data_IF_173103996271
#
_entry.id   IF_173103996271
#
_cell.length_a   1.000
_cell.length_b   1.000
_cell.length_c   1.000
_cell.angle_alpha   90.00
_cell.angle_beta   90.00
_cell.angle_gamma   90.00
#
_symmetry.space_group_name_H-M   'P 1'
#
loop_
_entity.id
_entity.type
_entity.pdbx_description
1 polymer ?
#
# COMPACT_ATOMS: atom_id res chain seq x y z
N UNK A 1 14.14 -21.72 34.96
CA UNK A 1 12.62 -21.31 35.00
C UNK A 1 12.44 -19.88 35.87
N UNK A 2 12.56 -18.65 36.12
CA UNK A 2 13.18 -17.80 37.08
C UNK A 2 10.88 -17.44 37.55
N UNK A 3 11.27 -17.90 39.09
CA UNK A 3 10.27 -17.62 40.28
C UNK A 3 9.54 -16.52 39.79
N UNK A 4 8.79 -16.23 38.87
CA UNK A 4 7.96 -14.62 38.60
C UNK A 4 6.72 -15.52 38.76
N UNK A 5 6.10 -14.56 39.45
CA UNK A 5 4.35 -14.53 39.58
C UNK A 5 3.75 -14.68 38.32
N UNK A 6 2.55 -15.72 38.20
CA UNK A 6 1.74 -15.91 36.96
C UNK A 6 1.05 -15.20 36.80
N UNK A 7 0.50 -13.78 37.40
CA UNK A 7 -0.05 -12.77 37.56
C UNK A 7 0.75 -11.42 36.85
N UNK A 8 0.49 -11.01 35.89
CA UNK A 8 1.38 -9.79 35.08
C UNK A 8 1.07 -8.87 35.89
N UNK A 9 2.44 -8.43 36.56
CA UNK A 9 2.86 -7.11 37.33
C UNK A 9 3.48 -6.21 36.21
N UNK A 10 4.07 -4.76 36.55
CA UNK A 10 4.33 -3.93 36.43
C UNK A 10 6.21 -4.51 35.39
N UNK A 11 6.40 -4.77 36.71
CA UNK A 11 7.69 -5.80 36.56
C UNK A 11 7.91 -6.44 35.36
N UNK A 12 7.24 -7.53 35.49
CA UNK A 12 7.04 -8.40 34.70
C UNK A 12 6.65 -8.48 32.67
N UNK A 13 5.88 -7.09 32.63
CA UNK A 13 5.53 -6.37 31.78
C UNK A 13 6.89 -5.39 30.79
N UNK A 14 7.12 -5.22 32.14
CA UNK A 14 8.88 -4.16 32.06
C UNK A 14 9.81 -5.31 31.43
N UNK A 15 10.20 -6.30 32.36
CA UNK A 15 11.36 -7.29 31.59
C UNK A 15 10.33 -7.69 30.29
N UNK A 16 8.97 -8.17 30.06
CA UNK A 16 9.02 -8.45 28.89
C UNK A 16 9.36 -7.35 27.61
N UNK A 17 9.00 -5.91 27.68
CA UNK A 17 9.21 -4.73 27.32
C UNK A 17 10.74 -4.69 26.69
N UNK A 18 11.63 -5.04 27.44
CA UNK A 18 13.07 -4.64 27.82
C UNK A 18 14.17 -6.16 26.91
N UNK A 19 13.53 -7.10 27.24
CA UNK A 19 13.52 -8.31 26.52
C UNK A 19 13.46 -8.46 25.01
N UNK A 20 12.07 -7.80 24.94
CA UNK A 20 11.39 -8.11 23.34
C UNK A 20 12.26 -6.90 22.67
N UNK A 21 12.71 -5.56 23.07
CA UNK A 21 13.12 -4.74 22.46
C UNK A 21 14.50 -4.77 22.13
N UNK A 22 15.10 -5.71 22.21
CA UNK A 22 16.74 -6.55 22.38
C UNK A 22 16.62 -7.31 20.81
N UNK A 23 15.16 -7.82 20.59
CA UNK A 23 14.96 -8.81 19.33
C UNK A 23 13.96 -7.82 18.27
N UNK A 24 13.12 -6.90 18.79
CA UNK A 24 11.99 -6.31 17.63
C UNK A 24 12.28 -5.07 18.11
N UNK A 25 11.48 -3.98 16.91
CA UNK A 25 11.17 -2.85 16.96
C UNK A 25 10.51 -2.03 18.31
N UNK A 26 10.67 -1.28 19.08
CA UNK A 26 10.14 -1.56 20.56
C UNK A 26 8.70 -0.82 19.81
N UNK A 27 8.09 -0.29 18.52
CA UNK A 27 6.65 0.15 18.23
C UNK A 27 6.07 -1.02 18.14
N UNK A 28 6.82 -2.24 17.85
CA UNK A 28 6.19 -3.53 17.14
C UNK A 28 5.60 -4.10 19.27
N UNK A 29 6.78 -4.28 20.05
CA UNK A 29 6.90 -4.42 21.28
C UNK A 29 5.48 -3.64 21.88
N UNK A 30 5.33 -2.38 21.84
CA UNK A 30 4.05 -1.98 22.32
C UNK A 30 3.26 -2.62 21.76
N UNK A 31 2.76 -2.81 20.49
CA UNK A 31 1.63 -3.19 20.06
C UNK A 31 1.32 -4.61 19.99
N UNK A 32 2.05 -5.98 20.86
CA UNK A 32 2.57 -6.89 20.92
C UNK A 32 1.57 -6.94 22.40
N UNK A 33 2.15 -5.85 23.53
CA UNK A 33 2.66 -5.98 24.34
C UNK A 33 0.92 -5.56 24.95
N UNK A 34 0.15 -4.63 24.10
CA UNK A 34 -1.44 -4.35 23.53
C UNK A 34 -2.08 -5.94 23.56
N UNK A 35 -1.48 -6.63 22.60
CA UNK A 35 -2.18 -7.39 22.51
C UNK A 35 -2.23 -8.44 23.32
N UNK A 36 -1.33 -8.90 24.14
CA UNK A 36 -1.25 -9.59 24.81
C UNK A 36 -2.17 -9.54 26.24
N UNK A 37 -2.29 -7.97 26.67
CA UNK A 37 -3.27 -7.53 27.47
C UNK A 37 -4.19 -7.76 27.12
N UNK A 38 -4.53 -8.00 26.06
CA UNK A 38 -6.19 -7.86 25.47
C UNK A 38 -6.31 -9.46 25.75
N UNK A 39 -5.65 -10.37 25.47
CA UNK A 39 -5.81 -11.67 25.65
C UNK A 39 -5.74 -12.25 26.84
N UNK A 40 -5.29 -11.19 27.90
CA UNK A 40 -5.26 -12.18 28.90
C UNK A 40 -6.54 -11.49 29.80
N UNK A 41 -6.88 -10.18 29.83
CA UNK A 41 -8.08 -9.49 30.16
C UNK A 41 -9.03 -10.13 30.79
N UNK A 42 -9.53 -11.38 30.59
CA UNK A 42 -10.64 -12.55 31.17
C UNK A 42 -9.83 -13.05 31.98
N UNK A 43 -8.66 -13.08 32.66
CA UNK A 43 -8.26 -13.99 33.41
C UNK A 43 -7.50 -13.12 34.75
N UNK A 44 -6.86 -12.18 34.33
CA UNK A 44 -7.00 -11.14 34.47
C UNK A 44 -7.40 -9.28 34.12
N UNK A 45 -8.40 -9.44 35.01
CA UNK A 45 -9.23 -7.92 35.16
C UNK A 45 -8.32 -6.63 34.53
N UNK A 46 -7.19 -6.56 35.91
CA UNK A 46 -6.35 -5.58 36.14
C UNK A 46 -5.29 -5.11 34.75
N UNK A 47 -5.15 -6.22 34.39
CA UNK A 47 -3.97 -6.20 33.08
C UNK A 47 -3.28 -4.96 32.39
N UNK A 48 -4.73 -4.56 31.81
CA UNK A 48 -4.88 -3.23 31.26
C UNK A 48 -4.17 -1.86 31.89
N UNK A 49 -4.60 -1.78 33.30
CA UNK A 49 -4.46 -0.87 34.41
C UNK A 49 -2.74 -1.21 34.41
N UNK A 50 -2.27 -2.20 34.80
CA UNK A 50 -0.90 -2.87 35.19
C UNK A 50 0.28 -2.43 33.72
N UNK A 51 -0.44 -2.68 32.76
CA UNK A 51 0.32 -2.06 31.36
C UNK A 51 0.30 -0.54 31.25
N UNK A 52 -0.88 0.03 31.84
CA UNK A 52 -0.93 1.51 31.61
C UNK A 52 -0.10 1.97 32.83
N UNK A 53 0.61 1.79 33.43
CA UNK A 53 1.32 1.81 34.63
C UNK A 53 2.24 2.98 34.68
N UNK A 54 2.75 3.97 35.43
CA UNK A 54 3.91 4.14 34.63
C UNK A 54 5.22 3.70 34.12
N UNK A 55 5.48 2.68 35.41
CA UNK A 55 6.78 2.16 35.02
C UNK A 55 6.88 1.17 33.87
N UNK A 56 6.21 0.50 33.19
CA UNK A 56 5.82 -0.08 32.08
C UNK A 56 5.77 0.90 30.82
N UNK A 57 5.62 2.28 30.99
CA UNK A 57 5.28 2.70 29.73
C UNK A 57 6.47 3.89 29.81
N UNK A 58 7.01 4.30 30.96
CA UNK A 58 8.56 4.63 31.16
C UNK A 58 9.71 3.96 30.54
N UNK A 59 9.67 2.53 30.48
CA UNK A 59 10.29 1.21 30.19
C UNK A 59 10.14 1.47 29.01
N UNK A 60 8.78 1.24 28.28
CA UNK A 60 8.52 1.55 26.62
C UNK A 60 9.16 2.58 25.97
N UNK A 61 8.85 4.00 26.49
CA UNK A 61 9.97 5.04 26.25
C UNK A 61 11.16 4.93 25.94
N UNK A 62 11.77 4.64 27.14
CA UNK A 62 13.39 4.08 27.49
C UNK A 62 13.89 3.10 26.29
N UNK A 63 12.74 2.22 25.98
CA UNK A 63 13.50 0.97 24.94
C UNK A 63 13.20 1.57 23.73
N UNK A 64 12.51 2.44 23.60
CA UNK A 64 12.42 3.66 22.07
C UNK A 64 13.60 4.29 22.05
N UNK A 65 13.81 5.02 23.19
CA UNK A 65 15.01 5.58 23.13
C UNK A 65 16.29 4.90 22.34
N UNK A 66 16.33 4.23 22.98
CA UNK A 66 17.58 3.04 23.47
C UNK A 66 17.61 2.34 21.73
N UNK A 67 16.49 1.85 21.81
CA UNK A 67 16.05 0.80 20.58
C UNK A 67 15.85 1.26 19.21
N UNK A 68 14.78 2.37 19.07
CA UNK A 68 14.63 2.64 18.16
C UNK A 68 15.61 2.85 16.76
N UNK A 69 15.35 2.28 15.49
CA UNK A 69 15.89 2.59 14.50
C UNK A 69 15.00 2.92 13.50
N UNK A 70 15.63 3.94 12.58
CA UNK A 70 14.79 4.57 11.66
C UNK A 70 14.12 3.45 10.60
N UNK A 71 12.54 3.85 10.41
CA UNK A 71 11.62 2.81 9.39
C UNK A 71 12.96 3.35 8.11
N UNK A 72 13.37 1.72 7.48
CA UNK A 72 13.82 1.72 6.59
C UNK A 72 12.40 2.00 5.02
N UNK A 73 12.45 3.24 4.81
CA UNK A 73 11.34 3.17 3.59
C UNK A 73 11.53 3.33 1.99
N UNK A 74 10.94 2.03 1.69
CA UNK A 74 11.14 1.98 0.48
C UNK A 74 11.12 3.50 -0.95
N UNK A 75 11.62 3.82 -1.57
CA UNK A 75 11.58 4.76 -2.85
C UNK A 75 10.29 4.85 -3.21
N UNK A 76 9.30 5.59 -2.94
CA UNK A 76 8.15 6.13 -3.88
C UNK A 76 8.58 5.94 -5.14
N UNK A 77 7.27 5.15 -6.38
CA UNK A 77 7.69 5.20 -7.54
C UNK A 77 6.95 6.63 -7.72
N UNK A 78 7.65 7.04 -9.10
CA UNK A 78 7.26 7.99 -10.14
C UNK A 78 6.75 7.36 -11.14
N UNK A 79 6.37 8.46 -11.66
CA UNK A 79 5.17 8.66 -13.36
C UNK A 79 6.51 8.37 -14.18
N UNK A 80 7.47 8.46 -13.84
CA UNK A 80 8.76 8.31 -15.29
C UNK A 80 9.05 7.22 -15.04
N UNK A 81 9.49 6.76 -13.59
CA UNK A 81 9.64 4.78 -13.60
C UNK A 81 8.32 4.45 -14.18
N UNK A 82 7.22 4.40 -13.98
CA UNK A 82 6.37 3.46 -14.89
C UNK A 82 6.29 3.91 -16.72
N UNK A 83 6.56 4.60 -17.23
CA UNK A 83 6.82 5.45 -18.47
C UNK A 83 8.42 4.64 -18.84
N UNK A 84 9.37 3.88 -18.12
CA UNK A 84 11.01 3.39 -18.27
C UNK A 84 9.98 2.23 -18.49
N UNK A 85 9.47 1.48 -17.72
CA UNK A 85 8.95 0.39 -17.39
C UNK A 85 8.61 0.06 -18.78
N UNK A 86 7.44 0.52 -19.26
CA UNK A 86 6.78 0.50 -20.25
C UNK A 86 7.71 0.15 -21.77
N UNK A 87 8.46 1.32 -21.93
CA UNK A 87 9.53 1.79 -22.79
C UNK A 87 10.66 0.40 -22.51
N UNK A 88 10.58 -0.17 -21.77
CA UNK A 88 11.84 -1.24 -21.97
C UNK A 88 11.13 -2.64 -23.05
N UNK A 89 10.13 -3.13 -23.16
CA UNK A 89 9.41 -3.81 -23.54
C UNK A 89 8.29 -3.37 -24.52
N UNK A 90 8.88 -2.83 -25.83
CA UNK A 90 7.95 -2.55 -26.72
C UNK A 90 7.01 -3.43 -27.03
N UNK A 91 7.45 -5.18 -27.28
CA UNK A 91 6.06 -5.79 -27.53
C UNK A 91 6.02 -6.84 -26.29
N UNK A 92 5.12 -6.80 -25.40
CA UNK A 92 4.79 -7.51 -24.09
C UNK A 92 4.71 -8.34 -24.12
N UNK A 93 4.75 -9.55 -23.97
CA UNK A 93 4.29 -10.51 -23.39
C UNK A 93 3.23 -10.79 -22.86
N UNK A 94 2.45 -11.68 -22.82
CA UNK A 94 0.97 -11.47 -21.80
C UNK A 94 1.34 -11.25 -20.59
N UNK A 95 2.69 -11.78 -20.11
CA UNK A 95 2.53 -11.65 -18.41
C UNK A 95 3.38 -10.14 -18.11
N UNK A 96 4.07 -9.80 -19.46
CA UNK A 96 4.35 -8.67 -19.14
C UNK A 96 3.55 -7.08 -19.17
N UNK A 97 2.34 -7.43 -20.23
CA UNK A 97 1.01 -6.51 -20.48
C UNK A 97 0.13 -6.86 -18.96
N UNK A 98 0.76 -7.94 -18.10
CA UNK A 98 0.09 -8.09 -16.95
C UNK A 98 0.53 -6.72 -15.72
N UNK A 99 2.14 -7.35 -15.85
CA UNK A 99 3.05 -6.50 -14.82
C UNK A 99 2.68 -4.98 -15.42
N UNK A 100 2.81 -4.89 -15.94
CA UNK A 100 2.50 -3.09 -16.39
C UNK A 100 1.06 -2.67 -15.79
N UNK A 101 0.04 -3.23 -16.23
CA UNK A 101 -1.38 -3.28 -16.24
C UNK A 101 -1.41 -3.12 -13.87
N UNK A 102 -0.98 -3.74 -13.91
CA UNK A 102 -0.71 -3.66 -12.31
C UNK A 102 0.06 -2.81 -11.43
N UNK A 103 0.82 -2.67 -12.41
CA UNK A 103 1.60 -1.49 -11.98
C UNK A 103 1.15 -0.36 -11.73
N UNK A 104 0.94 -0.04 -13.36
CA UNK A 104 -0.13 1.18 -13.52
C UNK A 104 -1.73 1.57 -12.42
N UNK A 105 -2.31 0.25 -12.27
CA UNK A 105 -3.69 0.33 -12.04
C UNK A 105 -2.80 0.43 -9.99
N UNK A 106 -1.69 -1.00 -10.03
CA UNK A 106 -1.25 -0.07 -8.38
C UNK A 106 -1.07 1.00 -8.06
N UNK A 107 -0.41 2.14 -9.00
CA UNK A 107 0.22 3.38 -8.76
C UNK A 107 -1.53 4.20 -8.95
N UNK A 108 -1.94 4.30 -9.64
CA UNK A 108 -3.21 5.34 -9.95
C UNK A 108 -4.55 5.27 -9.66
N UNK A 109 -4.20 4.51 -8.66
CA UNK A 109 -5.81 3.94 -7.78
C UNK A 109 -5.02 3.70 -6.21
N UNK A 110 -3.88 4.32 -5.63
CA UNK A 110 -3.26 3.82 -4.26
C UNK A 110 -3.49 2.41 -4.27
N UNK A 111 -3.08 1.30 -4.97
CA UNK A 111 -3.58 0.16 -4.00
C UNK A 111 -2.66 -0.31 -3.24
N UNK A 112 -2.69 -1.10 -2.60
CA UNK A 112 -1.67 -2.21 -1.55
C UNK A 112 -1.39 -3.23 -3.00
N UNK A 113 -0.21 -3.64 -3.10
CA UNK A 113 0.10 -5.01 -3.67
C UNK A 113 -0.67 -5.94 -3.57
N UNK A 114 -1.18 -6.42 -2.06
CA UNK A 114 -2.33 -7.28 -1.96
C UNK A 114 -3.71 -7.16 -2.33
N UNK A 115 -4.41 -6.20 -2.74
CA UNK A 115 -5.30 -6.24 -2.92
C UNK A 115 -5.50 -6.64 -4.27
N UNK A 116 -4.30 -6.30 -5.18
CA UNK A 116 -4.35 -6.96 -6.61
C UNK A 116 -3.79 -8.22 -6.80
N UNK A 117 -2.89 -8.73 -6.16
CA UNK A 117 -2.10 -9.79 -6.33
C UNK A 117 -2.71 -11.53 -5.27
N UNK A 118 -2.77 -12.52 -5.24
CA UNK A 118 -2.50 -13.73 -4.39
C UNK A 118 -1.35 -13.76 -3.08
N UNK A 119 -1.49 -14.12 -2.36
CA UNK A 119 -0.73 -14.19 -1.05
C UNK A 119 0.03 -15.48 -1.88
N UNK A 120 1.21 -15.45 -1.54
CA UNK A 120 2.58 -16.79 -1.78
C UNK A 120 1.77 -17.55 -0.90
N UNK A 121 1.51 -17.83 0.05
CA UNK A 121 1.06 -18.86 1.00
C UNK A 121 -0.37 -19.51 0.92
N UNK A 122 -0.45 -20.45 0.11
CA UNK A 122 -1.90 -21.07 -0.26
C UNK A 122 -3.05 -21.08 1.03
N UNK A 123 -2.46 -21.54 2.27
CA UNK A 123 -3.15 -21.03 3.93
C UNK A 123 -4.30 -19.83 3.75
N UNK A 124 -3.66 -18.68 3.23
CA UNK A 124 -3.65 -17.53 2.98
C UNK A 124 -4.83 -16.73 2.12
N UNK A 125 -4.63 -18.06 1.10
CA UNK A 125 -5.56 -17.44 -0.29
C UNK A 125 -7.27 -17.32 0.35
N UNK A 126 -7.65 -16.18 -0.35
CA UNK A 126 -9.56 -16.19 -0.69
C UNK A 126 -9.93 -15.83 -1.74
N UNK A 127 -10.55 -16.33 -2.80
CA UNK A 127 -10.96 -16.13 -3.63
C UNK A 127 -12.32 -15.27 -3.64
N UNK A 128 -12.81 -14.85 -2.41
CA UNK A 128 -13.59 -13.72 -2.21
C UNK A 128 -13.21 -12.24 -2.77
N UNK A 129 -11.85 -12.23 -2.73
CA UNK A 129 -10.69 -11.29 -2.16
C UNK A 129 -10.66 -10.48 -3.62
N UNK A 130 -10.60 -11.56 -4.74
CA UNK A 130 -10.17 -11.81 -6.43
C UNK A 130 -11.13 -10.80 -7.09
N UNK A 131 -10.30 -9.54 -7.74
CA UNK A 131 -10.99 -8.85 -8.62
C UNK A 131 -11.64 -9.51 -9.61
N UNK A 132 -12.80 -9.48 -10.06
CA UNK A 132 -13.70 -10.12 -10.92
C UNK A 132 -13.61 -9.35 -12.82
N UNK A 133 -13.28 -10.56 -13.31
CA UNK A 133 -13.32 -9.76 -14.79
C UNK A 133 -14.87 -9.04 -15.22
N UNK A 134 -16.03 -9.71 -14.61
CA UNK A 134 -17.28 -9.85 -14.72
C UNK A 134 -17.63 -7.85 -14.03
N UNK A 135 -16.60 -7.62 -13.63
CA UNK A 135 -16.68 -6.09 -12.61
C UNK A 135 -16.04 -5.21 -13.68
N UNK A 136 -15.68 -5.21 -14.75
CA UNK A 136 -14.68 -4.70 -15.17
C UNK A 136 -16.05 -3.19 -16.61
N UNK A 137 -15.80 -1.72 -15.65
CA UNK A 137 -16.31 -0.92 -16.76
C UNK A 137 -15.23 -0.30 -17.81
N UNK A 138 -16.07 -0.17 -19.16
CA UNK A 138 -15.56 1.20 -19.89
C UNK A 138 -16.01 2.33 -19.68
N UNK A 139 -15.15 3.27 -19.57
CA UNK A 139 -15.74 4.78 -19.63
C UNK A 139 -15.13 5.39 -20.81
N UNK A 140 -16.03 6.66 -21.03
CA UNK A 140 -14.99 7.51 -22.63
C UNK A 140 -13.51 7.75 -22.03
N UNK A 141 -13.23 8.04 -20.82
CA UNK A 141 -11.84 8.46 -20.91
C UNK A 141 -10.94 7.60 -19.68
N UNK A 142 -11.74 6.73 -18.98
CA UNK A 142 -10.67 5.48 -18.15
C UNK A 142 -11.85 4.24 -18.04
N UNK A 143 -10.92 3.62 -17.38
CA UNK A 143 -11.67 2.11 -16.54
C UNK A 143 -11.88 2.41 -15.44
N UNK A 144 -12.97 1.64 -14.64
CA UNK A 144 -13.50 1.07 -13.28
C UNK A 144 -13.47 -0.43 -13.25
N UNK A 145 -13.27 -0.94 -11.96
CA UNK A 145 -13.53 -2.07 -12.04
C UNK A 145 -14.18 -2.81 -10.01
N UNK A 146 -14.20 -3.45 -9.93
CA UNK A 146 -14.67 -3.64 -8.31
C UNK A 146 -13.72 -4.61 -7.68
N UNK A 147 -13.38 -3.89 -6.22
CA UNK A 147 -12.27 -4.12 -5.39
C UNK A 147 -13.24 -5.11 -4.64
N UNK A 148 -13.10 -6.52 -4.27
CA UNK A 148 -14.37 -7.15 -3.57
C UNK A 148 -13.96 -6.55 -2.11
N UNK A 149 -12.77 -6.25 -1.56
CA UNK A 149 -12.69 -5.86 -0.29
C UNK A 149 -11.11 -5.23 0.47
N UNK A 150 -10.83 -4.72 1.25
CA UNK A 150 -9.34 -3.86 1.43
C UNK A 150 -9.60 -3.32 2.83
N UNK A 151 -8.39 -3.71 3.44
CA UNK A 151 -8.65 -3.80 4.88
C UNK A 151 -9.09 -2.67 6.06
N UNK A 152 -9.43 -1.73 5.17
CA UNK A 152 -10.60 -0.98 6.22
C UNK A 152 -11.99 -1.46 5.97
N UNK A 153 -12.20 -2.22 5.27
CA UNK A 153 -13.54 -2.62 4.95
C UNK A 153 -14.11 -4.22 5.83
N UNK A 154 -14.56 -3.29 7.25
CA UNK A 154 -15.11 -4.91 7.87
C UNK A 154 -16.02 -5.65 7.41
N UNK A 155 -17.24 -5.47 6.36
CA UNK A 155 -18.17 -5.82 5.87
C UNK A 155 -18.28 -6.40 4.36
N UNK A 156 -17.42 -6.08 4.06
CA UNK A 156 -17.08 -6.55 2.64
C UNK A 156 -17.58 -6.16 1.97
N UNK A 157 -18.18 -4.59 1.79
CA UNK A 157 -19.10 -4.14 1.06
C UNK A 157 -18.41 -4.05 -0.58
N UNK A 158 -16.53 -4.18 -0.45
CA UNK A 158 -16.11 -3.55 -1.63
C UNK A 158 -16.15 -2.22 -1.32
N UNK A 159 -15.88 -1.77 -3.01
CA UNK A 159 -15.10 -0.45 -3.49
C UNK A 159 -15.32 -0.15 -4.94
N UNK A 160 -15.70 0.63 -5.44
CA UNK A 160 -15.43 0.47 -6.97
C UNK A 160 -14.30 1.34 -7.08
N UNK A 161 -13.01 1.10 -8.22
CA UNK A 161 -12.23 1.53 -8.35
C UNK A 161 -12.41 2.28 -9.77
N UNK A 162 -11.87 3.87 -10.25
CA UNK A 162 -12.14 4.32 -11.12
C UNK A 162 -11.07 5.06 -11.81
N UNK A 163 -10.37 4.67 -12.26
CA UNK A 163 -9.11 4.92 -13.34
C UNK A 163 -9.30 5.66 -14.39
N UNK A 164 -8.90 6.96 -14.49
CA UNK A 164 -8.95 7.98 -15.70
C UNK A 164 -7.81 8.28 -16.73
N UNK A 165 -7.52 7.98 -17.79
CA UNK A 165 -6.73 8.45 -18.86
C UNK A 165 -6.02 9.17 -18.11
N UNK A 166 -4.57 9.51 -18.57
CA UNK A 166 -3.54 10.48 -17.87
C UNK A 166 -2.53 10.79 -19.45
N UNK A 167 -2.08 12.25 -19.17
CA UNK A 167 -1.15 12.49 -20.08
C UNK A 167 0.09 11.97 -20.30
N UNK A 168 0.63 11.73 -19.08
CA UNK A 168 1.58 11.02 -18.82
C UNK A 168 1.67 9.59 -18.29
N UNK A 169 2.10 8.22 -18.98
CA UNK A 169 2.42 7.13 -18.48
C UNK A 169 0.99 6.49 -18.49
N UNK A 170 -0.15 7.05 -19.50
CA UNK A 170 -1.27 6.94 -19.53
C UNK A 170 -1.46 5.17 -18.87
N UNK A 171 -2.53 5.22 -17.69
CA UNK A 171 -2.90 3.78 -17.80
C UNK A 171 -3.93 2.84 -18.46
N UNK A 172 -4.78 3.62 -19.25
CA UNK A 172 -6.20 3.56 -19.93
C UNK A 172 -5.31 2.17 -21.01
N UNK A 173 -4.41 2.54 -22.34
CA UNK A 173 -3.54 2.03 -23.57
C UNK A 173 -2.89 0.34 -22.53
N UNK A 174 -2.41 0.71 -21.62
CA UNK A 174 -1.42 -0.60 -21.01
C UNK A 174 -3.04 -1.07 -20.33
N UNK A 175 -3.79 -1.07 -19.46
CA UNK A 175 -5.06 -1.79 -19.21
C UNK A 175 -5.51 -2.48 -20.36
N UNK A 176 -5.93 -1.81 -21.54
CA UNK A 176 -6.83 -2.19 -22.86
C UNK A 176 -5.65 -3.19 -23.39
N UNK A 177 -4.55 -3.02 -23.63
CA UNK A 177 -3.75 -4.09 -24.10
C UNK A 177 -3.78 -5.64 -23.35
N UNK A 178 -3.66 -4.76 -21.63
CA UNK A 178 -3.80 -6.67 -21.02
C UNK A 178 -4.95 -7.06 -21.00
N UNK A 179 -6.36 -6.11 -21.46
CA UNK A 179 -7.63 -6.78 -21.08
C UNK A 179 -8.01 -7.11 -22.33
N UNK A 180 -7.41 -7.50 -23.25
CA UNK A 180 -7.40 -7.83 -24.71
C UNK A 180 -6.90 -9.12 -25.13
N UNK A 181 -5.51 -8.99 -23.99
CA UNK A 181 -4.47 -10.62 -24.05
C UNK A 181 -5.42 -11.42 -23.59
N UNK A 182 -5.67 -11.12 -21.87
CA UNK A 182 -6.30 -11.71 -21.08
C UNK A 182 -7.54 -12.37 -21.62
N UNK A 183 -8.71 -11.57 -22.59
CA UNK A 183 -9.92 -11.97 -23.03
C UNK A 183 -10.09 -12.85 -24.10
N UNK A 184 -8.42 -12.94 -24.75
CA UNK A 184 -8.50 -13.92 -25.90
C UNK A 184 -7.98 -15.22 -25.55
N UNK A 185 -7.04 -15.03 -24.34
CA UNK A 185 -6.43 -16.34 -23.61
C UNK A 185 -7.46 -17.04 -22.69
N UNK A 186 -8.52 -16.05 -22.21
CA UNK A 186 -9.21 -16.82 -21.01
C UNK A 186 -10.40 -16.51 -20.82
N UNK A 187 -11.13 -16.07 -21.67
CA UNK A 187 -12.72 -16.15 -22.13
C UNK A 187 -13.61 -16.49 -20.86
N UNK A 188 -13.34 -17.79 -20.46
CA UNK A 188 -13.73 -18.12 -19.39
C UNK A 188 -13.55 -17.72 -18.22
N UNK A 189 -12.42 -17.54 -18.07
CA UNK A 189 -11.73 -17.72 -16.56
C UNK A 189 -12.47 -16.22 -15.58
N UNK A 190 -12.88 -16.63 -14.28
CA UNK A 190 -13.88 -15.06 -13.73
C UNK A 190 -12.60 -14.14 -13.40
N UNK A 191 -11.26 -14.44 -12.77
CA UNK A 191 -10.50 -13.63 -11.93
C UNK A 191 -10.18 -12.44 -13.19
N UNK A 192 -9.90 -11.11 -12.49
CA UNK A 192 -9.32 -9.94 -13.74
C UNK A 192 -7.86 -10.37 -14.11
N UNK A 193 -7.28 -10.76 -13.21
CA UNK A 193 -5.80 -10.80 -13.29
C UNK A 193 -5.56 -12.18 -13.53
N UNK A 194 -4.53 -12.45 -14.43
CA UNK A 194 -4.10 -13.93 -14.68
C UNK A 194 -2.80 -13.65 -15.00
N UNK A 195 -2.10 -14.33 -14.80
CA UNK A 195 -0.83 -15.28 -15.73
C UNK A 195 -1.06 -15.80 -16.71
N UNK A 196 0.11 -16.16 -17.57
CA UNK A 196 0.19 -17.21 -18.95
C UNK A 196 0.02 -18.38 -18.55
N UNK A 197 -0.12 -18.47 -17.07
CA UNK A 197 -0.80 -20.00 -16.72
C UNK A 197 -1.77 -20.12 -16.41
N UNK A 198 -2.87 -18.78 -16.25
CA UNK A 198 -4.08 -18.83 -16.54
C UNK A 198 -4.69 -18.81 -15.08
N UNK A 199 -3.63 -18.49 -13.98
CA UNK A 199 -3.58 -18.38 -12.91
C UNK A 199 -3.41 -17.15 -12.06
N UNK A 200 -4.14 -16.64 -11.12
CA UNK A 200 -3.86 -15.30 -10.53
C UNK A 200 -2.38 -14.68 -10.01
N UNK A 201 -1.84 -13.85 -10.65
CA UNK A 201 -0.10 -13.76 -9.87
C UNK A 201 -0.15 -13.43 -8.41
N UNK A 202 0.79 -13.91 -7.81
CA UNK A 202 1.43 -13.77 -6.64
C UNK A 202 1.98 -12.61 -5.92
N UNK A 203 2.23 -12.38 -4.64
CA UNK A 203 3.10 -11.19 -4.80
C UNK A 203 4.66 -11.36 -4.84
N UNK A 204 5.16 -12.70 -4.76
CA UNK A 204 6.52 -13.04 -5.47
C UNK A 204 6.42 -13.02 -6.69
N UNK A 205 5.36 -13.22 -7.63
CA UNK A 205 5.58 -12.95 -9.46
C UNK A 205 5.98 -11.77 -9.33
N UNK A 206 5.02 -10.63 -8.58
CA UNK A 206 5.01 -9.16 -8.83
C UNK A 206 6.71 -8.67 -8.62
N UNK A 207 7.20 -9.32 -7.38
CA UNK A 207 8.50 -8.61 -6.97
C UNK A 207 9.36 -9.29 -8.04
N UNK A 208 9.46 -10.22 -8.08
CA UNK A 208 10.38 -10.75 -9.78
C UNK A 208 10.19 -9.59 -10.59
N UNK A 209 9.46 -9.59 -11.12
CA UNK A 209 9.48 -8.68 -12.39
C UNK A 209 9.91 -7.34 -11.64
N UNK A 210 9.06 -6.66 -10.70
CA UNK A 210 9.71 -5.63 -10.15
C UNK A 210 10.94 -5.43 -10.03
N UNK A 211 11.99 -6.65 -9.64
CA UNK A 211 13.55 -6.15 -8.85
C UNK A 211 14.39 -7.24 -10.40
N UNK A 212 13.73 -7.35 -11.19
CA UNK A 212 14.48 -7.33 -12.43
C UNK A 212 14.70 -5.95 -13.41
N UNK A 213 13.93 -5.00 -12.99
CA UNK A 213 13.91 -3.45 -13.46
C UNK A 213 14.41 -2.80 -12.84
N UNK A 214 14.38 -2.98 -11.62
CA UNK A 214 14.54 -2.07 -10.21
C UNK A 214 15.43 -2.39 -9.00
N UNK A 215 16.40 -1.86 -8.44
CA UNK A 215 16.87 -1.90 -7.45
C UNK A 215 16.36 -2.05 -6.37
N UNK A 216 16.47 -2.76 -5.28
CA UNK A 216 15.72 -3.16 -4.22
C UNK A 216 15.40 -1.77 -3.01
N UNK A 217 15.46 -0.90 -3.50
CA UNK A 217 14.78 0.08 -2.70
C UNK A 217 13.21 0.35 -3.25
N UNK A 218 12.69 0.08 -4.22
CA UNK A 218 11.35 0.26 -4.84
C UNK A 218 10.88 -1.97 -4.81
N UNK A 219 9.55 -1.51 -3.95
CA UNK A 219 8.86 -2.63 -3.64
C UNK A 219 7.37 -2.20 -3.50
N UNK A 220 6.27 -3.81 -3.27
CA UNK A 220 4.93 -3.34 -3.33
C UNK A 220 4.38 -2.27 -2.70
N UNK A 221 5.00 -1.54 -1.48
CA UNK A 221 4.65 -0.68 -1.21
C UNK A 221 4.91 0.58 -1.77
N UNK A 222 5.52 1.29 -2.77
CA UNK A 222 6.49 2.15 -3.36
C UNK A 222 5.41 2.63 -4.67
N UNK A 223 4.47 1.58 -4.95
CA UNK A 223 3.17 2.15 -5.49
C UNK A 223 2.38 3.07 -5.02
N UNK A 224 2.06 2.52 -3.35
CA UNK A 224 1.00 3.19 -2.85
C UNK A 224 1.08 5.04 -2.36
N UNK A 225 2.56 4.56 -2.09
CA UNK A 225 3.67 5.61 -1.59
C UNK A 225 4.06 7.02 -2.45
N UNK A 226 4.22 6.46 -3.69
CA UNK A 226 4.50 6.80 -4.70
C UNK A 226 3.16 7.79 -5.51
N UNK A 227 2.11 7.17 -5.71
CA UNK A 227 1.02 7.80 -6.43
C UNK A 227 0.72 8.89 -5.29
N UNK A 228 0.47 8.71 -3.96
CA UNK A 228 -0.15 9.43 -2.50
C UNK A 228 0.66 10.86 -3.09
N UNK A 229 2.39 10.40 -2.89
CA UNK A 229 3.52 11.88 -3.52
C UNK A 229 3.13 12.26 -4.72
N UNK A 230 2.66 11.56 -5.56
CA UNK A 230 2.44 12.62 -6.90
C UNK A 230 1.30 13.16 -6.99
N UNK A 231 0.21 12.60 -6.43
CA UNK A 231 -1.04 13.64 -6.25
C UNK A 231 -0.75 15.17 -5.21
N UNK A 232 -0.55 14.46 -4.40
CA UNK A 232 0.18 15.81 -3.52
C UNK A 232 0.93 16.74 -4.16
N UNK A 233 2.17 16.46 -5.11
CA UNK A 233 2.76 17.17 -5.82
C UNK A 233 2.00 17.86 -6.45
N UNK A 234 1.05 17.08 -7.36
CA UNK A 234 -0.12 17.76 -8.39
C UNK A 234 -1.31 18.51 -7.47
N UNK A 235 -0.39 18.94 -6.33
CA UNK A 235 -1.98 20.09 -5.59
C UNK A 235 -2.95 18.96 -5.23
N UNK A 236 -3.52 17.72 -5.18
CA UNK A 236 -4.72 17.42 -4.73
C UNK A 236 -4.89 17.77 -3.34
N UNK A 237 -6.02 18.15 -2.99
CA UNK A 237 -6.50 18.33 -1.77
C UNK A 237 -6.46 16.57 -0.57
N UNK A 238 -5.85 17.33 0.23
CA UNK A 238 -5.69 15.49 1.43
C UNK A 238 -6.78 14.83 1.79
N UNK A 239 -8.01 15.82 1.84
CA UNK A 239 -9.38 14.81 1.54
C UNK A 239 -9.85 13.72 0.43
N UNK A 240 -9.22 14.23 -0.75
CA UNK A 240 -9.68 13.90 -1.75
C UNK A 240 -7.89 12.28 -2.09
N UNK A 241 -7.07 12.77 -1.84
CA UNK A 241 -6.02 11.74 -1.97
C UNK A 241 -6.12 10.67 -0.70
N UNK A 242 -6.38 11.12 0.43
CA UNK A 242 -7.52 10.22 1.60
C UNK A 242 -8.19 9.27 1.07
N UNK A 243 -9.62 9.77 0.62
CA UNK A 243 -10.64 9.21 0.09
C UNK A 243 -10.46 8.11 -1.20
N UNK A 244 -9.36 8.48 -1.83
CA UNK A 244 -9.21 7.77 -2.95
C UNK A 244 -7.98 6.35 -2.65
N UNK A 245 -7.04 6.69 -1.43
CA UNK A 245 -6.30 5.97 -1.02
C UNK A 245 -7.10 4.90 -0.24
N UNK A 246 -8.72 5.10 0.26
CA UNK A 246 -9.37 4.21 1.69
C UNK A 246 -8.22 4.36 2.47
N UNK A 247 -8.10 5.42 2.86
CA UNK A 247 -7.76 5.64 4.24
C UNK A 247 -8.99 6.29 4.95
N UNK A 248 -9.31 5.15 6.10
CA UNK A 248 -10.01 6.28 7.27
C UNK A 248 -9.48 7.03 8.21
N UNK A 249 -8.18 7.34 8.37
CA UNK A 249 -7.31 8.09 9.52
C UNK A 249 -6.37 9.11 8.66
N UNK A 250 -5.91 9.70 9.17
CA UNK A 250 -4.62 10.59 8.88
C UNK A 250 -3.37 9.93 8.44
N UNK A 251 -3.24 8.45 8.53
CA UNK A 251 -1.82 7.62 8.70
C UNK A 251 -1.60 8.18 6.67
N UNK A 252 -2.54 7.89 6.00
CA UNK A 252 -1.97 8.43 4.54
C UNK A 252 -0.74 9.49 4.61
N UNK A 253 -0.74 10.56 4.92
CA UNK A 253 0.30 11.57 5.20
C UNK A 253 1.64 10.89 5.46
N UNK A 254 1.95 9.46 6.32
CA UNK A 254 3.12 8.77 5.88
C UNK A 254 3.31 8.57 5.02
N UNK A 255 2.37 8.11 3.84
CA UNK A 255 2.42 7.79 2.44
C UNK A 255 2.90 9.01 1.37
N UNK A 256 2.91 10.26 1.63
CA UNK A 256 3.63 11.54 1.17
C UNK A 256 4.96 11.73 1.45
N UNK A 257 6.00 11.38 0.32
CA UNK A 257 7.30 11.39 0.47
C UNK A 257 8.44 12.08 0.06
N UNK A 258 7.59 13.97 0.15
CA UNK A 258 8.58 14.96 -0.48
C UNK A 258 8.25 15.85 0.37
N UNK A 259 9.27 16.47 0.68
CA UNK A 259 9.52 17.37 1.66
C UNK A 259 8.37 18.46 1.79
N UNK A 260 7.34 18.87 2.56
CA UNK A 260 6.52 20.35 2.58
C UNK A 260 6.64 21.57 1.95
N UNK A 261 8.11 21.89 2.20
CA UNK A 261 8.49 23.05 1.30
C UNK A 261 8.35 22.72 0.27
N UNK A 262 8.97 21.77 -0.50
CA UNK A 262 9.24 21.49 -1.95
C UNK A 262 8.00 20.98 -2.33
N UNK A 263 6.99 20.36 -1.62
CA UNK A 263 5.89 20.30 -2.35
C UNK A 263 4.83 21.29 -2.20
N UNK A 264 4.96 22.28 -1.67
CA UNK A 264 4.27 23.97 -1.16
C UNK A 264 5.01 24.36 -2.79
N UNK A 265 6.27 24.41 -2.99
CA UNK A 265 6.81 25.33 -3.88
C UNK A 265 6.59 24.55 -5.55
N UNK A 266 6.33 23.75 -5.73
CA UNK A 266 5.42 22.79 -6.78
C UNK A 266 4.17 23.07 -7.11
N UNK A 267 3.55 23.20 -5.81
CA UNK A 267 2.15 23.59 -5.82
C UNK A 267 1.78 25.25 -6.50
N UNK A 268 2.62 26.10 -5.95
CA UNK A 268 2.30 27.70 -6.42
C UNK A 268 3.15 28.00 -7.74
N UNK A 269 4.02 26.83 -7.59
CA UNK A 269 5.23 27.16 -8.99
C UNK A 269 4.05 27.15 -10.18
N UNK A 270 3.37 25.75 -9.78
CA UNK A 270 2.41 25.71 -10.93
C UNK A 270 1.02 26.72 -11.62
N UNK A 271 0.87 27.11 -10.17
CA UNK A 271 -0.47 27.98 -9.91
C UNK A 271 0.11 29.69 -10.48
N UNK A 272 1.22 30.07 -10.40
CA UNK A 272 2.08 31.11 -11.21
C UNK A 272 2.14 30.41 -12.63
N UNK A 273 2.61 29.55 -12.94
CA UNK A 273 2.79 28.79 -14.83
C UNK A 273 1.86 28.92 -15.25
N UNK A 274 0.68 28.61 -14.68
CA UNK A 274 -0.80 28.39 -15.24
C UNK A 274 -1.45 30.21 -15.34
N UNK A 275 -1.13 30.87 -14.90
CA UNK A 275 -1.63 32.06 -14.69
C UNK A 275 -1.20 33.15 -15.72
N UNK A 276 0.28 32.71 -15.87
CA UNK A 276 1.31 33.74 -16.76
C UNK A 276 0.68 32.96 -18.43
N UNK A 277 0.56 32.14 -18.34
CA UNK A 277 0.42 30.93 -19.52
C UNK A 277 -1.36 31.58 -20.26
N UNK A 278 -2.21 32.09 -18.95
CA UNK A 278 -3.37 32.83 -18.87
C UNK A 278 -3.58 34.09 -19.43
N UNK A 279 -2.04 34.69 -19.98
CA UNK A 279 -2.29 36.14 -20.02
C UNK A 279 -1.17 36.68 -21.65
N UNK A 280 -0.67 35.88 -21.85
CA UNK A 280 -0.42 35.78 -23.37
C UNK A 280 -0.99 35.85 -24.13
N UNK A 281 -1.22 37.33 -24.86
CA UNK A 281 -2.10 37.41 -25.76
C UNK A 281 -2.36 36.68 -27.00
N UNK A 282 -3.33 35.69 -27.74
CA UNK A 282 -3.83 34.94 -28.93
C UNK A 282 -3.18 35.79 -30.46
#
# INVERSE_FOLDING_TARGET
MHAFPIAPSEDTLSFYVVYMSHHIQPDSVATYLSGICNRLQPFFPHVRHTRAAPLVSRTLAGCLKLYKTPTNRKRPLSVEDLFYVTSLCPHPSHDDKLFHALLHCGFFALHRLGELVMPDRVALRDWRKVIKRSSVTAYASGFGYHLPYHKGDRFFEGSTIIILSQDEADPLPVFNAYLSSRDSLFRLRPALWLTSAGTPPTRAWFLRHLRAIFPTDIAGHSLRSGDATHFAAAGWPDERIQALGRWTSQAFKTYIRKNPVILQALVHGRTIAERDSARLPQ
#
